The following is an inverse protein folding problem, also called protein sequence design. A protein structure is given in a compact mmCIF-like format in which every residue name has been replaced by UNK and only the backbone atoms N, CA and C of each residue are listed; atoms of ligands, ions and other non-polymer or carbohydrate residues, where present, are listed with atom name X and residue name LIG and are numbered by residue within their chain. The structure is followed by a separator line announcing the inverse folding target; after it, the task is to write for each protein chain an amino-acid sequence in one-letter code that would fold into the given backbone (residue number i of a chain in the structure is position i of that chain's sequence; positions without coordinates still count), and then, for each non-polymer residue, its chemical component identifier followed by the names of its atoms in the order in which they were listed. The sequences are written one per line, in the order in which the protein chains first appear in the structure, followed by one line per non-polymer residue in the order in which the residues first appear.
data_IF_294434369014
#
_entry.id   IF_294434369014
#
_cell.length_a   1.000
_cell.length_b   1.000
_cell.length_c   1.000
_cell.angle_alpha   90.00
_cell.angle_beta   90.00
_cell.angle_gamma   90.00
#
_symmetry.space_group_name_H-M   'P 1'
#
loop_
_entity.id
_entity.type
_entity.pdbx_description
1 polymer ?
#
# COMPACT_ATOMS: atom_id res chain seq x y z
N UNK A 1 6.66 -11.36 -4.87
CA UNK A 1 5.75 -10.35 -5.38
C UNK A 1 6.10 -9.91 -6.40
N UNK A 2 6.25 -10.44 -7.86
CA UNK A 2 6.21 -9.51 -8.58
C UNK A 2 5.36 -8.30 -9.13
N UNK A 3 5.55 -7.51 -9.63
CA UNK A 3 4.30 -6.20 -9.74
C UNK A 3 3.13 -6.85 -10.86
N UNK A 4 4.08 -7.96 -11.65
CA UNK A 4 3.40 -7.87 -12.97
C UNK A 4 2.07 -9.32 -12.37
N UNK A 5 2.03 -9.60 -10.99
CA UNK A 5 1.21 -10.62 -10.63
C UNK A 5 -0.37 -9.96 -9.52
N UNK A 6 -0.20 -8.68 -9.83
CA UNK A 6 -1.08 -7.57 -9.47
C UNK A 6 -1.72 -6.53 -10.02
N UNK A 7 -1.05 -6.20 -11.31
CA UNK A 7 -1.20 -5.51 -12.30
C UNK A 7 -3.23 -5.91 -12.88
N UNK A 8 -3.96 -5.18 -12.66
CA UNK A 8 -4.82 -5.36 -13.96
C UNK A 8 -4.31 -5.69 -15.49
N UNK A 9 -5.01 -6.66 -15.88
CA UNK A 9 -4.83 -6.99 -17.44
C UNK A 9 -4.80 -6.03 -18.26
N UNK A 10 -5.59 -4.97 -18.20
CA UNK A 10 -6.19 -3.85 -19.20
C UNK A 10 -4.77 -2.87 -19.11
N UNK A 11 -4.26 -2.75 -18.20
CA UNK A 11 -2.82 -1.66 -17.87
C UNK A 11 -1.50 -2.11 -17.99
N UNK A 12 -1.64 -3.66 -18.72
CA UNK A 12 -0.13 -4.11 -17.96
C UNK A 12 0.80 -3.50 -19.26
N UNK A 13 0.63 -3.47 -20.63
CA UNK A 13 0.72 -2.96 -21.80
C UNK A 13 1.20 -1.77 -21.16
N UNK A 14 0.73 -0.74 -20.66
CA UNK A 14 0.55 0.50 -20.48
C UNK A 14 1.69 0.99 -19.04
N UNK A 15 1.78 -0.17 -18.27
CA UNK A 15 3.04 0.09 -17.14
C UNK A 15 4.06 -0.07 -17.43
N UNK A 16 4.69 1.77 -17.15
CA UNK A 16 6.00 1.70 -17.13
C UNK A 16 6.33 1.67 -15.61
N UNK A 17 7.45 0.97 -15.75
CA UNK A 17 7.78 0.58 -13.81
C UNK A 17 8.45 1.86 -13.49
N UNK A 18 9.53 2.51 -13.78
CA UNK A 18 9.70 3.98 -13.78
C UNK A 18 8.84 5.12 -13.45
N UNK A 19 8.12 5.34 -14.37
CA UNK A 19 6.77 6.43 -14.09
C UNK A 19 5.91 6.06 -13.28
N UNK A 20 5.50 4.89 -13.16
CA UNK A 20 4.18 4.46 -12.04
C UNK A 20 5.13 4.53 -10.99
N UNK A 21 6.50 3.75 -10.54
CA UNK A 21 6.81 3.41 -9.30
C UNK A 21 6.16 4.44 -8.08
N UNK A 22 5.88 5.80 -8.22
CA UNK A 22 6.28 6.71 -7.06
C UNK A 22 3.97 6.35 -7.12
N UNK A 23 3.36 5.74 -8.11
CA UNK A 23 2.01 5.61 -7.43
C UNK A 23 2.23 4.60 -7.20
N UNK A 24 3.07 2.96 -7.60
CA UNK A 24 2.71 1.56 -6.75
C UNK A 24 2.84 2.32 -5.13
N UNK A 25 4.22 2.67 -5.16
CA UNK A 25 4.75 2.81 -3.50
C UNK A 25 3.78 3.90 -2.86
N UNK A 26 3.09 4.59 -3.12
CA UNK A 26 1.99 5.25 -2.41
C UNK A 26 0.91 4.27 -1.98
N UNK A 27 0.53 3.64 -3.22
CA UNK A 27 -0.66 2.54 -2.64
C UNK A 27 -0.11 1.49 -1.77
N UNK A 28 0.79 1.03 -1.79
CA UNK A 28 1.43 -0.14 -0.79
C UNK A 28 1.55 0.82 0.49
N UNK A 29 2.18 2.02 0.68
CA UNK A 29 2.14 3.03 1.85
C UNK A 29 0.90 2.75 2.70
N UNK A 30 -0.10 3.08 1.85
CA UNK A 30 -1.70 3.28 1.99
C UNK A 30 -2.12 1.73 2.27
N UNK A 31 -2.00 0.87 1.90
CA UNK A 31 -2.45 -0.43 2.11
C UNK A 31 -1.85 -0.58 3.56
N UNK A 32 -0.74 -0.63 3.16
CA UNK A 32 0.19 -1.24 4.29
C UNK A 32 -0.64 -0.15 5.93
N UNK A 33 -1.24 1.12 6.49
CA UNK A 33 -1.73 1.58 7.14
C UNK A 33 -3.20 1.38 7.46
N UNK A 34 -4.26 0.91 5.92
CA UNK A 34 -4.66 -0.04 6.17
C UNK A 34 -4.63 -1.53 7.04
N UNK A 35 -3.58 -2.32 6.84
CA UNK A 35 -3.10 -3.62 6.79
C UNK A 35 -2.94 -3.31 8.79
N UNK A 36 -2.66 -2.42 9.42
CA UNK A 36 -2.25 -2.44 11.03
C UNK A 36 -3.68 -3.07 11.82
N UNK A 37 -2.50 -4.10 12.44
CA UNK A 37 -3.27 -5.03 13.18
C UNK A 37 -3.99 -4.22 14.37
N UNK A 38 -4.28 -3.47 14.83
CA UNK A 38 -4.90 -2.73 15.82
C UNK A 38 -5.62 -1.85 15.50
N UNK A 39 -7.20 -2.22 15.29
CA UNK A 39 -8.08 -1.02 14.60
C UNK A 39 -7.75 0.19 14.80
N UNK A 40 -8.02 0.72 16.12
CA UNK A 40 -7.52 2.37 16.36
C UNK A 40 -6.42 2.98 15.09
N UNK A 41 -5.36 1.96 15.20
CA UNK A 41 -3.96 2.58 14.25
C UNK A 41 -4.41 3.18 12.71
N UNK A 42 -5.77 2.10 12.32
CA UNK A 42 -6.07 2.12 10.96
C UNK A 42 -6.22 3.88 10.26
N UNK A 43 -6.55 4.48 9.00
CA UNK A 43 -6.90 5.38 8.99
C UNK A 43 -8.26 5.37 8.84
N UNK A 44 -9.02 6.70 8.89
CA UNK A 44 -10.15 7.02 8.39
C UNK A 44 -10.42 6.58 6.94
N UNK A 45 -11.24 6.48 6.30
CA UNK A 45 -11.71 6.38 4.85
C UNK A 45 -11.70 7.83 4.47
N UNK A 46 -11.86 8.85 4.72
CA UNK A 46 -11.95 10.71 4.80
C UNK A 46 -10.46 10.04 4.40
N UNK A 47 -9.38 9.90 5.39
CA UNK A 47 -7.90 10.05 5.64
C UNK A 47 -7.19 9.30 4.07
N UNK A 48 -8.00 8.03 3.91
CA UNK A 48 -7.74 7.35 3.32
C UNK A 48 -7.39 7.82 1.59
N UNK A 49 -8.87 8.37 1.80
CA UNK A 49 -9.26 9.21 -0.03
C UNK A 49 -8.23 10.42 -0.36
N UNK A 50 -7.77 11.40 1.27
CA UNK A 50 -6.69 11.83 1.14
C UNK A 50 -5.48 11.38 0.69
N UNK A 51 -5.15 10.47 1.27
CA UNK A 51 -3.95 9.73 0.76
C UNK A 51 -3.66 9.47 -0.83
N UNK A 52 -4.67 9.13 -1.18
CA UNK A 52 -4.79 8.27 -2.47
C UNK A 52 -4.66 9.67 -3.78
N UNK A 53 -5.36 10.90 -2.99
CA UNK A 53 -5.57 12.13 -3.83
C UNK A 53 -4.18 12.97 -4.22
N UNK A 54 -3.05 12.41 -3.33
CA UNK A 54 -2.16 13.22 -2.84
C UNK A 54 -2.36 14.63 -1.91
N UNK A 55 -3.32 14.86 -1.35
CA UNK A 55 -3.55 15.79 -0.54
C UNK A 55 -3.11 15.66 0.90
N UNK A 56 -2.84 15.16 1.60
CA UNK A 56 -1.98 14.90 3.10
C UNK A 56 -0.55 13.28 3.03
N UNK A 57 0.49 13.83 3.31
CA UNK A 57 1.76 12.76 2.92
C UNK A 57 1.28 11.55 3.88
N UNK A 58 1.80 10.14 3.70
CA UNK A 58 1.88 9.32 4.07
C UNK A 58 3.23 8.57 5.21
N UNK A 59 2.28 8.53 6.45
CA UNK A 59 3.88 8.99 7.21
C UNK A 59 4.56 7.30 7.13
N UNK A 60 5.22 6.80 6.69
CA UNK A 60 5.44 5.43 6.93
C UNK A 60 4.99 4.32 7.77
N UNK A 61 3.78 3.62 7.52
CA UNK A 61 3.37 2.61 8.48
C UNK A 61 4.43 1.22 9.46
N UNK A 62 4.63 0.91 10.28
CA UNK A 62 4.98 0.04 11.10
C UNK A 62 4.68 -1.31 9.95
N UNK A 63 5.74 -2.03 9.87
CA UNK A 63 5.65 -3.45 9.10
C UNK A 63 3.95 -3.79 9.61
N UNK A 64 3.24 -4.43 8.95
CA UNK A 64 1.65 -5.51 9.16
C UNK A 64 1.98 -6.58 9.71
N UNK A 65 1.65 -7.00 10.92
CA UNK A 65 2.10 -8.16 11.31
C UNK A 65 1.59 -9.19 10.42
N UNK A 66 0.69 -9.18 9.71
CA UNK A 66 0.10 -9.95 8.97
C UNK A 66 0.51 -10.70 8.23
N UNK A 67 2.24 -10.44 7.42
CA UNK A 67 3.28 -11.37 6.94
C UNK A 67 4.13 -11.92 7.96
N UNK A 68 4.02 -11.27 9.23
CA UNK A 68 5.10 -12.32 10.42
C UNK A 68 4.29 -13.18 11.18
N UNK A 69 4.01 -14.29 10.69
CA UNK A 69 3.53 -15.45 11.45
C UNK A 69 4.50 -16.87 11.44
N UNK A 70 5.80 -16.11 11.47
CA UNK A 70 7.13 -16.99 11.90
C UNK A 70 7.86 -16.44 13.11
N UNK A 71 6.48 -16.68 14.01
CA UNK A 71 7.29 -17.39 15.53
C UNK A 71 8.89 -18.62 15.31
N UNK A 72 9.53 -17.68 15.23
CA UNK A 72 10.69 -18.69 15.43
C UNK A 72 10.55 -19.39 17.45
N UNK A 73 10.03 -20.63 17.37
CA UNK A 73 10.48 -21.70 17.78
C UNK A 73 11.61 -21.92 17.96
#
# INVERSE_FOLDING_TARGET
MNVDDILDERIKHSYDSQAHFAIVNRMVKTAMRCLQDRPELRPSMGKVAKMIERTVEIIEPKKPTIFYSDKED
#
